data_IF_008504927838
#
_entry.id   IF_008504927838
#
_cell.length_a   1.000
_cell.length_b   1.000
_cell.length_c   1.000
_cell.angle_alpha   90.00
_cell.angle_beta   90.00
_cell.angle_gamma   90.00
#
_symmetry.space_group_name_H-M   'P 1'
#
loop_
_entity.id
_entity.type
_entity.pdbx_description
1 polymer ?
#
# COMPACT_ATOMS: atom_id res chain seq x y z
N UNK A 1 22.51 -20.61 25.05
CA UNK A 1 23.35 -21.43 24.79
C UNK A 1 22.88 -22.39 23.71
N UNK A 2 23.29 -23.20 22.44
CA UNK A 2 23.14 -23.56 22.08
C UNK A 2 22.92 -25.70 22.10
N UNK A 3 21.84 -25.86 22.53
CA UNK A 3 21.52 -27.34 22.42
C UNK A 3 21.16 -28.19 21.69
N UNK A 4 22.08 -29.07 22.06
CA UNK A 4 22.01 -30.45 20.72
C UNK A 4 21.41 -31.22 21.28
N UNK A 5 20.63 -32.19 20.88
CA UNK A 5 19.55 -33.66 21.11
C UNK A 5 20.27 -34.38 20.66
N UNK A 6 20.69 -35.26 21.29
CA UNK A 6 21.18 -36.33 20.83
C UNK A 6 20.08 -37.83 21.09
N UNK A 7 19.48 -37.79 20.16
CA UNK A 7 18.46 -38.73 19.94
C UNK A 7 19.03 -40.56 19.38
N UNK A 8 18.78 -41.49 20.31
CA UNK A 8 19.23 -42.84 19.71
C UNK A 8 18.13 -43.44 19.63
N UNK A 9 17.21 -43.35 18.18
CA UNK A 9 16.31 -44.32 17.53
C UNK A 9 16.55 -45.74 17.51
N UNK A 10 16.06 -46.86 18.36
CA UNK A 10 15.76 -47.97 17.72
C UNK A 10 15.38 -48.68 16.24
N UNK A 11 15.99 -49.64 15.37
CA UNK A 11 15.71 -50.29 14.76
C UNK A 11 14.90 -51.59 15.02
N UNK A 12 13.56 -51.81 14.44
CA UNK A 12 13.10 -52.85 14.48
C UNK A 12 12.85 -53.31 13.09
N UNK A 13 13.31 -54.86 12.88
CA UNK A 13 13.29 -56.00 11.93
C UNK A 13 11.79 -56.50 11.82
N UNK A 14 10.75 -56.29 11.12
CA UNK A 14 9.84 -57.57 10.97
C UNK A 14 10.14 -58.85 10.94
N UNK A 15 9.63 -60.32 11.60
CA UNK A 15 10.23 -61.35 11.67
C UNK A 15 9.82 -61.94 10.60
N UNK A 16 8.40 -61.55 10.14
CA UNK A 16 7.96 -62.20 8.81
C UNK A 16 8.03 -61.48 7.18
N UNK A 17 7.82 -60.35 7.25
CA UNK A 17 8.31 -59.76 6.44
C UNK A 17 9.86 -58.76 5.65
N UNK A 18 10.54 -59.04 6.71
CA UNK A 18 11.53 -58.18 6.93
C UNK A 18 12.25 -57.23 6.59
N UNK A 19 10.72 -56.52 6.59
CA UNK A 19 10.63 -55.39 6.81
C UNK A 19 11.71 -54.41 7.92
N UNK A 20 12.45 -53.20 7.49
CA UNK A 20 13.11 -52.60 8.59
C UNK A 20 12.20 -51.07 9.21
N UNK A 21 12.02 -51.18 10.27
CA UNK A 21 11.12 -49.62 10.88
C UNK A 21 12.08 -48.93 11.79
N UNK A 22 11.73 -48.02 11.58
CA UNK A 22 12.40 -47.05 12.68
C UNK A 22 11.93 -46.50 14.09
N UNK A 23 11.87 -46.48 15.36
CA UNK A 23 11.03 -46.08 16.58
C UNK A 23 10.59 -44.59 15.93
N UNK A 24 8.74 -44.48 16.07
CA UNK A 24 8.72 -42.92 16.03
C UNK A 24 8.55 -42.00 16.83
N UNK A 25 8.78 -40.84 16.83
CA UNK A 25 9.33 -40.22 18.06
C UNK A 25 8.34 -38.54 17.61
N UNK A 26 8.09 -38.09 18.45
CA UNK A 26 7.06 -36.58 18.38
C UNK A 26 8.49 -36.01 18.26
N UNK A 27 9.22 -35.67 18.63
CA UNK A 27 10.35 -34.77 18.52
C UNK A 27 11.23 -34.77 17.17
N UNK A 28 11.04 -35.44 16.23
CA UNK A 28 11.45 -35.36 15.05
C UNK A 28 10.75 -36.27 14.04
N UNK A 29 10.14 -35.47 12.65
CA UNK A 29 9.70 -36.19 11.80
C UNK A 29 10.75 -37.62 11.03
N UNK A 30 10.23 -38.18 10.35
CA UNK A 30 10.87 -39.36 9.93
C UNK A 30 11.78 -38.91 8.69
N UNK A 31 13.70 -39.39 8.44
CA UNK A 31 13.76 -38.32 7.78
C UNK A 31 14.36 -37.09 7.84
N UNK A 32 13.94 -36.40 9.17
CA UNK A 32 14.54 -35.28 9.18
C UNK A 32 15.73 -35.14 10.51
N UNK A 33 16.48 -33.87 10.32
CA UNK A 33 17.48 -33.62 11.62
C UNK A 33 17.52 -32.67 12.44
N UNK A 34 16.00 -31.85 12.47
CA UNK A 34 15.88 -30.44 12.91
C UNK A 34 14.11 -31.04 13.68
N UNK A 35 14.26 -30.87 15.06
CA UNK A 35 13.23 -31.01 15.94
C UNK A 35 11.72 -30.33 15.75
N UNK A 36 10.75 -30.89 15.52
CA UNK A 36 9.37 -30.14 15.07
C UNK A 36 9.20 -29.08 15.95
N UNK A 37 9.75 -28.50 17.16
CA UNK A 37 9.71 -27.19 17.97
C UNK A 37 10.53 -26.22 16.76
N UNK A 38 11.42 -26.48 16.83
CA UNK A 38 12.63 -25.86 15.62
C UNK A 38 12.04 -25.49 14.26
N UNK A 39 11.71 -26.30 13.74
CA UNK A 39 10.38 -26.15 12.61
C UNK A 39 9.27 -25.06 12.79
N UNK A 40 8.60 -25.45 13.98
CA UNK A 40 7.04 -24.65 14.18
C UNK A 40 7.78 -23.30 14.68
N UNK A 41 8.93 -22.93 15.33
CA UNK A 41 9.52 -21.86 15.57
C UNK A 41 10.36 -21.42 14.62
N UNK A 42 10.76 -21.93 13.56
CA UNK A 42 10.24 -21.13 11.74
C UNK A 42 9.69 -20.99 11.26
N UNK A 43 7.98 -21.51 11.39
CA UNK A 43 6.88 -20.72 10.73
C UNK A 43 6.62 -19.61 11.35
N UNK A 44 6.89 -19.21 13.04
CA UNK A 44 6.15 -18.67 13.75
C UNK A 44 7.12 -17.32 13.28
N UNK A 45 8.72 -17.22 13.77
CA UNK A 45 9.34 -16.61 12.77
C UNK A 45 9.18 -15.76 11.52
N UNK A 46 8.48 -16.37 10.36
CA UNK A 46 8.17 -16.34 9.68
C UNK A 46 7.36 -15.19 9.21
N UNK A 47 6.23 -15.25 10.14
CA UNK A 47 5.22 -14.06 10.51
C UNK A 47 6.01 -12.60 10.26
N UNK A 48 7.10 -12.77 11.25
CA UNK A 48 7.57 -11.39 11.84
C UNK A 48 8.14 -10.66 11.12
N UNK A 49 8.92 -9.77 10.91
CA UNK A 49 9.33 -8.53 10.53
C UNK A 49 10.77 -9.07 10.38
N UNK A 50 11.15 -10.41 9.66
CA UNK A 50 13.11 -10.72 10.34
C UNK A 50 13.26 -11.28 8.73
N UNK A 51 14.56 -10.88 7.98
CA UNK A 51 15.03 -11.56 7.22
C UNK A 51 15.39 -13.61 7.34
N UNK A 52 15.10 -14.03 6.38
CA UNK A 52 15.46 -15.00 6.18
C UNK A 52 16.46 -15.43 6.64
N UNK A 53 17.51 -15.17 6.49
CA UNK A 53 18.90 -14.56 7.00
C UNK A 53 19.40 -14.81 8.30
N UNK A 54 18.24 -13.77 9.07
CA UNK A 54 18.31 -13.62 10.20
C UNK A 54 17.52 -14.85 10.57
N UNK A 55 16.40 -15.44 10.48
CA UNK A 55 15.40 -16.29 11.11
C UNK A 55 16.73 -17.28 11.32
N UNK A 56 17.39 -17.69 10.07
CA UNK A 56 18.24 -18.97 10.26
C UNK A 56 19.37 -18.94 11.08
N UNK A 57 20.03 -17.73 11.58
CA UNK A 57 21.26 -17.24 12.44
C UNK A 57 20.77 -17.67 13.64
N UNK A 58 19.57 -16.55 14.19
CA UNK A 58 18.54 -16.89 15.52
C UNK A 58 18.10 -18.59 15.50
N UNK A 59 17.71 -19.03 14.85
CA UNK A 59 17.53 -20.53 14.82
C UNK A 59 18.97 -21.82 15.00
N UNK A 60 19.84 -21.12 14.49
CA UNK A 60 21.13 -21.72 14.27
C UNK A 60 20.91 -23.02 13.39
N UNK A 61 20.49 -22.84 12.69
CA UNK A 61 19.76 -23.73 11.07
C UNK A 61 20.35 -22.82 9.98
N UNK A 62 20.67 -24.11 8.55
CA UNK A 62 21.30 -23.24 7.16
C UNK A 62 19.82 -22.31 6.92
N UNK A 63 20.31 -21.43 6.02
CA UNK A 63 19.02 -20.76 5.28
C UNK A 63 18.19 -21.57 4.47
N UNK A 64 18.75 -22.32 3.72
CA UNK A 64 18.06 -23.82 2.91
C UNK A 64 17.05 -24.49 3.69
N UNK A 65 17.33 -24.35 5.22
CA UNK A 65 16.28 -25.03 5.43
C UNK A 65 15.36 -24.04 6.07
N UNK A 66 15.32 -22.70 6.32
CA UNK A 66 14.70 -21.47 6.38
C UNK A 66 13.52 -21.73 4.99
N UNK A 67 14.12 -21.53 3.93
CA UNK A 67 13.65 -21.57 2.48
C UNK A 67 12.78 -23.29 2.08
N UNK A 68 12.99 -24.00 2.65
CA UNK A 68 12.54 -25.33 2.66
C UNK A 68 11.11 -25.31 3.53
N UNK A 69 11.47 -24.92 4.61
CA UNK A 69 9.99 -24.46 5.53
C UNK A 69 9.28 -23.48 4.90
N UNK A 70 9.71 -22.29 4.11
CA UNK A 70 8.64 -21.15 3.56
C UNK A 70 8.45 -21.85 2.30
N UNK A 71 8.36 -23.05 1.20
CA UNK A 71 8.55 -23.62 0.39
C UNK A 71 7.16 -24.91 0.61
N UNK A 72 7.02 -25.22 1.77
CA UNK A 72 6.04 -25.90 2.58
C UNK A 72 4.88 -25.12 2.71
N UNK A 73 4.80 -24.00 2.62
CA UNK A 73 3.36 -22.77 2.63
C UNK A 73 3.04 -22.78 1.30
N UNK A 74 1.80 -23.72 0.91
CA UNK A 74 0.71 -23.35 -0.17
C UNK A 74 0.13 -22.80 -0.09
N UNK A 75 -0.46 -21.53 -0.69
CA UNK A 75 -1.67 -21.57 -0.39
C UNK A 75 -2.70 -21.62 -2.13
N UNK A 76 -3.85 -22.15 -1.54
CA UNK A 76 -4.48 -22.29 -2.57
C UNK A 76 -5.42 -21.25 -3.14
N UNK A 77 -5.64 -21.12 -4.11
CA UNK A 77 -6.39 -19.66 -4.56
C UNK A 77 -7.33 -20.27 -4.78
N UNK A 78 -8.74 -19.59 -4.40
CA UNK A 78 -10.39 -20.53 -5.04
C UNK A 78 -10.59 -19.86 -5.31
N UNK A 79 -11.35 -19.96 -6.59
CA UNK A 79 -12.01 -18.75 -7.52
C UNK A 79 -13.70 -19.00 -7.75
N UNK A 80 -14.12 -19.37 -6.38
CA UNK A 80 -15.39 -19.39 -6.02
C UNK A 80 -16.06 -18.30 -4.85
N UNK A 81 -15.32 -17.53 -4.84
CA UNK A 81 -15.58 -16.53 -3.84
C UNK A 81 -14.94 -14.69 -4.54
N UNK A 82 -15.35 -14.37 -4.46
CA UNK A 82 -15.03 -12.88 -4.60
C UNK A 82 -15.46 -11.79 -3.30
N UNK A 83 -15.38 -10.41 -2.47
CA UNK A 83 -15.79 -10.12 -1.81
C UNK A 83 -16.69 -8.89 -2.37
N UNK A 84 -17.55 -8.47 -1.82
CA UNK A 84 -18.26 -6.99 -2.29
C UNK A 84 -17.70 -6.27 -2.76
N UNK A 85 -16.12 -5.74 -1.73
CA UNK A 85 -15.87 -4.77 -1.85
C UNK A 85 -13.91 -4.78 -2.13
N UNK A 86 -13.60 -4.44 -3.02
CA UNK A 86 -12.26 -4.78 -3.88
C UNK A 86 -10.97 -3.28 -3.70
N UNK A 87 -10.24 -3.72 -3.38
CA UNK A 87 -9.21 -2.46 -3.70
C UNK A 87 -8.21 -2.97 -4.66
N UNK A 88 -7.49 -2.21 -5.48
CA UNK A 88 -6.85 -2.24 -6.52
C UNK A 88 -5.77 -1.03 -6.17
N UNK A 89 -4.26 -1.44 -5.81
CA UNK A 89 -3.33 -0.72 -6.54
C UNK A 89 -1.97 -1.16 -6.70
N UNK A 90 -0.87 -0.11 -7.41
CA UNK A 90 -0.10 -0.64 -7.42
C UNK A 90 1.10 -1.00 -6.41
N UNK A 91 1.75 -2.01 -6.53
CA UNK A 91 2.67 -2.37 -5.74
C UNK A 91 3.75 -2.60 -6.28
N UNK A 92 5.21 -2.04 -5.85
CA UNK A 92 6.63 -1.92 -5.92
C UNK A 92 7.25 -3.04 -5.55
N UNK A 93 7.02 -4.48 -6.20
CA UNK A 93 8.14 -4.95 -6.42
C UNK A 93 9.08 -5.07 -7.66
N UNK A 94 9.17 -4.77 -8.25
CA UNK A 94 9.23 -4.69 -9.69
C UNK A 94 8.60 -3.35 -9.80
N UNK A 95 9.05 -2.49 -11.10
CA UNK A 95 8.34 -1.24 -11.61
C UNK A 95 6.96 -2.40 -12.72
N UNK A 96 5.53 -1.80 -11.80
CA UNK A 96 4.68 -2.50 -12.53
C UNK A 96 3.94 -3.48 -11.87
N UNK A 97 3.88 -4.31 -10.85
CA UNK A 97 2.90 -5.33 -10.11
C UNK A 97 1.63 -4.51 -9.32
N UNK A 98 0.74 -5.22 -9.41
CA UNK A 98 -0.39 -5.11 -8.70
C UNK A 98 -0.92 -5.83 -7.71
N UNK A 99 -1.51 -5.75 -6.52
CA UNK A 99 -2.34 -5.95 -5.27
C UNK A 99 -4.00 -5.69 -5.30
N UNK A 100 -4.40 -7.11 -5.05
CA UNK A 100 -5.60 -7.07 -4.64
C UNK A 100 -6.03 -7.33 -3.37
N UNK A 101 -6.90 -6.46 -2.22
CA UNK A 101 -7.26 -6.77 -1.00
C UNK A 101 -8.67 -6.16 -1.12
N UNK A 102 -9.20 -6.30 0.04
CA UNK A 102 -10.52 -6.77 0.96
C UNK A 102 -9.77 -6.49 2.12
N UNK A 103 -10.73 -6.84 3.06
CA UNK A 103 -9.94 -7.51 4.69
C UNK A 103 -8.96 -7.74 4.64
N UNK A 104 -8.38 -8.82 3.72
CA UNK A 104 -7.41 -9.97 3.46
C UNK A 104 -6.73 -9.69 2.25
N UNK A 105 -5.65 -10.00 2.13
CA UNK A 105 -5.18 -9.67 0.68
C UNK A 105 -6.00 -11.24 -0.25
N UNK A 106 -6.08 -10.73 -1.07
CA UNK A 106 -6.35 -11.75 -2.48
C UNK A 106 -6.07 -11.63 -3.14
N UNK A 107 -4.74 -11.50 -3.89
CA UNK A 107 -3.69 -12.03 -4.32
C UNK A 107 -2.35 -10.76 -4.69
N UNK A 108 -1.45 -11.25 -5.04
CA UNK A 108 -0.42 -9.91 -5.81
C UNK A 108 -0.27 -10.52 -7.35
N UNK A 109 -0.51 -9.91 -8.52
CA UNK A 109 0.47 -10.04 -9.48
C UNK A 109 2.15 -9.88 -9.74
N UNK A 110 2.56 -10.17 -10.76
CA UNK A 110 3.70 -10.43 -10.81
C UNK A 110 4.41 -9.31 -11.76
N UNK A 111 3.13 -8.40 -12.27
CA UNK A 111 3.19 -7.54 -13.37
C UNK A 111 1.51 -6.99 -13.62
N UNK A 112 1.59 -6.01 -14.45
CA UNK A 112 0.35 -4.86 -14.19
C UNK A 112 -0.54 -5.09 -15.37
N UNK A 113 0.12 -5.87 -16.22
CA UNK A 113 -0.21 -6.20 -17.86
C UNK A 113 -1.57 -6.54 -18.06
N UNK A 114 -2.92 -6.03 -19.00
CA UNK A 114 -3.86 -6.09 -19.04
C UNK A 114 -4.52 -7.10 -19.12
N UNK A 115 -3.61 -7.95 -19.88
CA UNK A 115 -3.53 -9.74 -20.29
C UNK A 115 -3.32 -10.39 -18.85
N UNK A 116 -2.68 -9.99 -17.70
CA UNK A 116 -1.89 -10.68 -16.31
C UNK A 116 -3.22 -10.63 -15.70
N UNK A 117 -4.24 -9.68 -15.12
CA UNK A 117 -5.08 -8.88 -14.76
C UNK A 117 -6.42 -10.07 -15.12
N UNK A 118 -6.77 -9.79 -16.17
CA UNK A 118 -7.73 -10.56 -17.61
C UNK A 118 -7.73 -12.08 -17.37
N UNK A 119 -6.49 -12.45 -17.21
CA UNK A 119 -6.44 -14.22 -17.17
C UNK A 119 -6.68 -14.44 -15.70
N UNK A 120 -6.43 -13.61 -14.56
CA UNK A 120 -6.54 -14.13 -13.17
C UNK A 120 -7.55 -13.73 -12.96
N UNK A 121 -8.64 -12.60 -13.28
CA UNK A 121 -9.95 -12.53 -13.12
C UNK A 121 -10.89 -13.54 -14.03
N UNK A 122 -10.44 -13.77 -14.88
CA UNK A 122 -10.89 -14.66 -16.29
C UNK A 122 -11.50 -16.10 -15.31
N UNK A 123 -10.70 -16.37 -14.31
CA UNK A 123 -10.85 -17.71 -13.37
C UNK A 123 -11.85 -17.78 -12.50
N UNK A 124 -12.25 -17.04 -12.44
CA UNK A 124 -13.38 -16.54 -11.84
C UNK A 124 -15.15 -16.44 -12.35
N UNK A 125 -16.20 -17.65 -12.30
CA UNK A 125 -17.39 -17.45 -12.94
C UNK A 125 -17.81 -16.52 -12.84
N UNK A 126 -18.22 -15.69 -13.71
CA UNK A 126 -19.03 -14.87 -13.97
C UNK A 126 -20.40 -14.27 -12.99
N UNK A 127 -20.95 -15.39 -12.13
CA UNK A 127 -21.65 -15.06 -11.15
C UNK A 127 -21.16 -14.90 -9.88
N UNK A 128 -19.89 -15.18 -10.11
CA UNK A 128 -18.91 -14.63 -9.06
C UNK A 128 -18.41 -13.37 -9.05
N UNK A 129 -18.22 -12.68 -10.35
CA UNK A 129 -17.61 -11.37 -10.67
C UNK A 129 -19.30 -10.47 -10.64
N UNK A 130 -20.18 -11.33 -10.72
CA UNK A 130 -21.67 -10.25 -10.31
C UNK A 130 -21.40 -9.67 -9.18
N UNK A 131 -20.94 -10.55 -8.08
CA UNK A 131 -21.39 -9.74 -6.40
C UNK A 131 -20.55 -8.75 -6.11
N UNK A 132 -19.53 -8.25 -6.77
CA UNK A 132 -18.20 -7.18 -6.38
C UNK A 132 -19.80 -6.03 -6.92
N UNK A 133 -19.24 -4.73 -5.65
CA UNK A 133 -20.13 -4.21 -5.52
C UNK A 133 -19.47 -2.62 -6.03
N UNK A 134 -17.99 -2.81 -5.46
CA UNK A 134 -17.63 -1.59 -5.34
C UNK A 134 -15.92 -1.90 -5.77
N UNK A 135 -15.74 -1.11 -6.29
CA UNK A 135 -13.62 -1.14 -6.43
C UNK A 135 -13.18 -0.21 -6.26
N UNK A 136 -12.40 -0.04 -5.41
CA UNK A 136 -11.60 1.25 -4.77
C UNK A 136 -9.87 1.20 -5.67
N UNK A 137 -9.71 2.27 -6.42
CA UNK A 137 -8.52 2.58 -7.16
C UNK A 137 -8.12 3.66 -7.64
N UNK A 138 -6.69 3.54 -8.16
CA UNK A 138 -6.22 5.03 -8.25
C UNK A 138 -6.57 5.46 -9.62
N UNK A 139 -6.34 7.06 -10.18
CA UNK A 139 -7.40 6.95 -11.33
C UNK A 139 -6.56 7.25 -12.63
N UNK A 140 -6.67 5.44 -13.02
CA UNK A 140 -5.72 4.69 -14.00
C UNK A 140 -7.24 4.71 -14.94
N UNK A 141 -7.24 5.36 -16.48
CA UNK A 141 -7.89 5.07 -17.08
C UNK A 141 -7.59 3.66 -17.96
N UNK A 142 -7.10 2.93 -17.60
CA UNK A 142 -6.44 1.37 -18.46
C UNK A 142 -7.02 0.62 -17.41
N UNK A 143 -7.09 0.57 -16.32
CA UNK A 143 -7.65 -0.43 -14.58
C UNK A 143 -9.28 -0.05 -14.92
N UNK A 144 -9.80 0.68 -15.04
CA UNK A 144 -11.23 1.65 -15.18
C UNK A 144 -12.09 0.69 -16.55
N UNK A 145 -11.19 0.94 -17.42
CA UNK A 145 -11.98 -0.11 -18.70
C UNK A 145 -11.66 -1.40 -18.28
N UNK A 146 -10.87 -1.89 -17.75
CA UNK A 146 -10.78 -3.34 -17.23
C UNK A 146 -12.14 -3.79 -16.28
N UNK A 147 -12.00 -2.97 -15.37
CA UNK A 147 -12.96 -3.20 -14.36
C UNK A 147 -14.20 -3.14 -14.82
N UNK A 148 -14.88 -2.20 -15.75
CA UNK A 148 -16.06 -2.44 -16.55
C UNK A 148 -16.10 -3.21 -17.17
N UNK A 149 -15.46 -4.16 -18.02
CA UNK A 149 -14.97 -5.34 -18.74
C UNK A 149 -15.75 -6.21 -17.80
N UNK A 150 -14.94 -6.63 -16.70
CA UNK A 150 -14.93 -7.82 -15.96
C UNK A 150 -16.19 -8.12 -14.99
N UNK A 151 -16.93 -6.87 -14.43
CA UNK A 151 -17.61 -6.39 -12.98
C UNK A 151 -18.72 -5.80 -13.60
N UNK A 152 -19.82 -6.17 -13.79
CA UNK A 152 -20.97 -5.73 -14.93
C UNK A 152 -22.10 -4.73 -13.86
N UNK A 153 -21.67 -5.03 -12.64
CA UNK A 153 -22.31 -4.55 -11.26
C UNK A 153 -21.53 -3.46 -10.59
N UNK A 154 -20.14 -2.91 -11.23
CA UNK A 154 -19.65 -2.41 -10.65
C UNK A 154 -19.50 -0.95 -10.16
N UNK A 155 -19.50 0.05 -8.94
CA UNK A 155 -19.11 1.42 -9.06
C UNK A 155 -17.72 1.44 -8.61
N UNK A 156 -17.31 2.00 -9.34
CA UNK A 156 -15.78 2.47 -9.11
C UNK A 156 -15.59 3.37 -8.30
N UNK A 157 -14.79 3.77 -7.63
CA UNK A 157 -14.49 4.83 -6.62
C UNK A 157 -13.35 4.82 -6.49
N UNK A 158 -12.72 6.25 -6.87
CA UNK A 158 -11.24 6.72 -6.89
C UNK A 158 -10.74 6.89 -5.57
N UNK A 159 -9.95 6.78 -5.65
CA UNK A 159 -9.01 7.00 -4.48
C UNK A 159 -9.07 8.75 -3.89
N UNK A 160 -9.31 9.52 -2.48
CA UNK A 160 -9.51 10.53 -2.31
C UNK A 160 -8.07 11.04 -2.20
N UNK A 161 -6.96 10.28 -1.71
CA UNK A 161 -5.59 10.51 -1.83
C UNK A 161 -5.13 11.31 -3.63
N UNK A 162 -5.13 10.39 -4.38
CA UNK A 162 -4.80 10.66 -5.20
C UNK A 162 -5.25 11.46 -6.06
N UNK A 163 -6.87 11.81 -5.62
CA UNK A 163 -7.81 13.44 -6.28
C UNK A 163 -7.23 14.40 -5.29
N UNK A 164 -6.49 14.92 -4.34
CA UNK A 164 -5.90 15.88 -3.45
C UNK A 164 -4.82 15.75 -4.08
N UNK A 165 -4.27 14.99 -4.36
CA UNK A 165 -2.71 14.64 -5.37
C UNK A 165 -2.66 15.66 -6.21
N UNK A 166 -3.49 15.48 -7.16
CA UNK A 166 -3.72 16.36 -8.42
C UNK A 166 -3.76 17.17 -8.32
N UNK A 167 -4.47 17.90 -7.92
CA UNK A 167 -5.10 18.80 -7.31
C UNK A 167 -3.66 20.16 -6.67
N UNK A 168 -3.15 19.45 -5.16
CA UNK A 168 -2.16 19.39 -5.02
C UNK A 168 -0.23 19.95 -5.99
N UNK A 169 -0.53 18.61 -6.58
CA UNK A 169 0.29 18.73 -7.85
C UNK A 169 0.26 20.10 -8.81
N UNK A 170 -0.88 20.13 -9.33
CA UNK A 170 -1.58 21.19 -10.17
C UNK A 170 -0.66 22.41 -9.51
N UNK A 171 -1.58 22.79 -8.20
CA UNK A 171 -1.17 24.07 -7.41
C UNK A 171 0.70 24.35 -7.16
N UNK A 172 1.33 23.37 -7.29
CA UNK A 172 2.77 23.30 -7.27
C UNK A 172 3.45 23.66 -8.28
N UNK A 173 3.16 23.25 -9.53
CA UNK A 173 3.70 23.36 -10.58
C UNK A 173 3.16 25.42 -11.32
N UNK A 174 1.87 25.63 -10.41
CA UNK A 174 0.96 27.26 -10.84
C UNK A 174 2.37 27.93 -9.84
N UNK A 175 2.41 27.50 -8.59
CA UNK A 175 3.46 27.89 -7.93
C UNK A 175 4.98 28.42 -8.15
N UNK A 176 5.31 27.02 -9.05
CA UNK A 176 6.87 27.48 -8.97
C UNK A 176 7.05 27.84 -10.77
N UNK A 177 6.12 27.95 -11.69
CA UNK A 177 5.54 29.18 -12.35
C UNK A 177 5.83 30.49 -12.22
N UNK A 178 5.08 31.22 -11.21
CA UNK A 178 5.01 32.31 -10.27
C UNK A 178 6.03 32.62 -10.14
N UNK A 179 6.86 31.40 -9.33
CA UNK A 179 7.95 31.72 -8.72
C UNK A 179 9.59 31.75 -9.61
N UNK A 180 9.33 31.24 -10.49
CA UNK A 180 10.38 31.82 -11.66
C UNK A 180 10.19 33.17 -12.54
N UNK A 181 9.11 33.91 -12.38
CA UNK A 181 9.36 35.05 -12.75
C UNK A 181 9.92 36.28 -11.67
N UNK A 182 10.28 35.80 -10.83
CA UNK A 182 10.90 36.62 -10.09
C UNK A 182 12.67 36.09 -9.73
N UNK A 183 13.42 37.10 -9.46
CA UNK A 183 14.49 37.11 -9.47
C UNK A 183 15.30 35.74 -8.35
N UNK A 184 16.15 35.29 -9.01
CA UNK A 184 16.64 34.15 -7.62
C UNK A 184 17.60 34.62 -5.95
N UNK A 185 17.75 35.59 -6.26
CA UNK A 185 18.04 36.41 -5.06
C UNK A 185 17.29 37.44 -4.37
N UNK A 186 15.95 37.56 -4.98
CA UNK A 186 14.77 38.00 -4.19
C UNK A 186 14.25 37.63 -2.96
N UNK A 187 13.51 38.20 -2.42
CA UNK A 187 12.65 37.46 -1.01
C UNK A 187 11.31 36.97 -1.83
N UNK A 188 10.56 37.53 -2.81
CA UNK A 188 9.66 36.68 -3.18
C UNK A 188 9.92 35.54 -3.48
N UNK A 189 11.39 35.32 -4.09
CA UNK A 189 11.41 33.70 -4.80
C UNK A 189 12.01 33.05 -3.77
N UNK A 190 12.98 33.22 -2.83
CA UNK A 190 12.93 32.36 -1.54
C UNK A 190 11.68 31.73 -0.57
N UNK A 191 10.90 32.91 -0.54
CA UNK A 191 9.81 32.69 0.51
C UNK A 191 8.89 31.23 -0.62
N UNK A 192 8.90 31.79 -2.00
CA UNK A 192 7.81 30.29 -1.97
C UNK A 192 9.01 29.28 -2.73
N UNK A 193 10.29 29.18 -2.80
CA UNK A 193 10.88 27.95 -2.69
C UNK A 193 11.26 27.51 -1.25
N UNK A 194 11.12 28.18 -0.08
CA UNK A 194 11.87 27.15 1.03
C UNK A 194 10.73 27.22 1.85
N UNK A 195 9.38 27.88 1.57
CA UNK A 195 8.03 27.65 2.32
C UNK A 195 6.80 26.49 1.59
N UNK A 196 7.15 26.04 0.45
CA UNK A 196 6.43 25.62 -0.37
C UNK A 196 5.45 24.60 0.22
N UNK A 197 5.57 23.54 1.03
CA UNK A 197 5.24 22.68 1.94
C UNK A 197 4.12 23.44 2.88
N UNK A 198 3.88 24.45 3.33
CA UNK A 198 2.70 25.18 3.96
C UNK A 198 1.78 25.67 3.16
N UNK A 199 1.97 26.12 1.86
CA UNK A 199 1.24 26.25 0.79
C UNK A 199 0.49 24.74 0.44
N UNK A 200 0.43 23.79 0.52
CA UNK A 200 -0.12 22.52 0.30
C UNK A 200 -0.73 22.21 1.42
N UNK A 201 -0.50 22.63 2.90
CA UNK A 201 -1.47 22.20 3.70
C UNK A 201 -2.78 22.50 3.54
N UNK A 202 -3.79 21.95 4.11
CA UNK A 202 -5.36 22.77 4.41
C UNK A 202 -4.57 23.60 5.84
N UNK A 203 -5.10 24.71 5.32
CA UNK A 203 -5.37 26.23 6.22
C UNK A 203 -5.63 25.81 7.63
N UNK A 204 -6.86 25.38 7.56
CA UNK A 204 -7.63 24.94 8.76
C UNK A 204 -6.78 23.78 10.20
N UNK A 205 -5.89 23.00 9.16
CA UNK A 205 -4.98 22.19 9.55
C UNK A 205 -3.57 22.51 9.88
N UNK A 206 -3.59 23.92 9.59
CA UNK A 206 -1.77 24.87 9.92
C UNK A 206 -1.81 24.76 11.60
N UNK A 207 -0.33 24.47 12.09
CA UNK A 207 -0.06 24.50 13.86
C UNK A 207 0.43 26.46 13.34
N UNK A 208 -0.27 26.50 14.89
CA UNK A 208 -0.62 27.55 15.54
C UNK A 208 0.64 28.26 15.97
N UNK A 209 1.90 26.86 16.79
CA UNK A 209 3.31 27.27 16.68
C UNK A 209 4.28 28.12 15.67
N UNK A 210 4.68 29.34 16.42
CA UNK A 210 4.96 30.04 15.69
C UNK A 210 7.34 29.49 15.70
N UNK A 211 7.69 29.81 14.38
CA UNK A 211 8.99 29.17 14.60
C UNK A 211 10.06 30.37 13.65
N UNK A 212 11.20 30.39 13.73
CA UNK A 212 11.94 31.51 13.60
C UNK A 212 12.24 31.31 11.36
N UNK A 213 11.81 32.17 10.97
CA UNK A 213 12.05 31.70 9.69
C UNK A 213 13.13 32.45 9.24
N UNK A 214 14.18 31.63 8.80
CA UNK A 214 15.53 32.44 8.01
C UNK A 214 15.03 33.46 6.73
N UNK A 215 14.12 32.91 6.02
CA UNK A 215 13.87 33.77 4.58
C UNK A 215 12.88 35.11 5.02
N UNK A 216 12.00 35.36 6.48
CA UNK A 216 11.54 36.74 6.48
C UNK A 216 12.43 37.11 7.76
N UNK A 217 13.59 36.39 8.38
CA UNK A 217 14.24 36.63 9.22
C UNK A 217 13.57 37.13 10.68
N UNK A 218 12.35 36.39 11.12
CA UNK A 218 11.28 36.85 11.80
C UNK A 218 10.88 35.37 12.45
N UNK A 219 10.09 35.44 14.10
CA UNK A 219 9.49 34.06 14.34
C UNK A 219 7.65 34.50 14.01
N UNK A 220 7.64 34.08 13.12
CA UNK A 220 6.33 33.53 12.40
C UNK A 220 5.28 32.34 12.68
N UNK A 221 4.26 32.57 12.89
CA UNK A 221 3.44 31.30 12.87
C UNK A 221 3.43 30.97 10.94
N UNK A 222 2.58 29.50 10.73
CA UNK A 222 2.99 28.99 9.43
C UNK A 222 1.85 29.83 8.41
N UNK A 223 0.61 30.36 9.09
CA UNK A 223 -0.12 31.29 8.49
C UNK A 223 0.16 32.69 8.14
N UNK A 224 0.73 33.04 9.24
CA UNK A 224 1.28 34.61 8.70
C UNK A 224 2.69 34.38 7.48
N UNK A 225 3.22 33.35 7.36
CA UNK A 225 4.80 32.79 6.57
C UNK A 225 3.79 32.89 4.93
N UNK A 226 2.73 32.36 4.96
CA UNK A 226 1.57 32.49 3.87
C UNK A 226 1.08 33.92 3.62
N UNK A 227 0.62 34.20 4.74
CA UNK A 227 -0.10 36.02 4.24
C UNK A 227 1.04 36.42 3.70
N UNK A 228 2.39 36.54 4.24
CA UNK A 228 3.38 37.46 3.67
C UNK A 228 4.26 37.15 2.84
N UNK A 229 4.26 36.03 2.08
CA UNK A 229 4.07 35.52 0.65
C UNK A 229 3.29 35.51 -0.27
N UNK A 230 2.49 35.63 -0.26
CA UNK A 230 0.69 35.94 -1.29
C UNK A 230 1.03 37.02 -1.48
N UNK A 231 1.45 38.14 -0.62
CA UNK A 231 1.38 40.02 -0.97
C UNK A 231 2.42 39.87 -1.88
N UNK A 232 3.23 38.71 -2.12
CA UNK A 232 3.92 39.35 -3.64
C UNK A 232 3.41 39.01 -4.98
N UNK A 233 2.43 38.40 -4.91
CA UNK A 233 1.50 37.77 -6.47
C UNK A 233 0.19 37.82 -5.87
N UNK A 234 -0.84 38.31 -6.89
CA UNK A 234 -2.16 38.67 -6.84
C UNK A 234 -2.63 37.22 -7.18
N UNK A 235 -1.72 36.51 -8.78
CA UNK A 235 -1.99 35.43 -9.35
C UNK A 235 -1.76 34.64 -8.31
N UNK A 236 -1.14 34.29 -7.61
CA UNK A 236 -0.69 33.09 -6.82
C UNK A 236 -1.96 33.40 -5.67
N UNK A 237 -2.36 34.57 -5.06
CA UNK A 237 -3.74 34.40 -3.94
C UNK A 237 -4.56 33.58 -4.32
N UNK A 238 -4.84 33.97 -5.66
CA UNK A 238 -6.16 33.81 -6.66
C UNK A 238 -5.98 32.42 -6.32
N UNK A 239 -5.10 31.18 -7.37
CA UNK A 239 -4.63 29.98 -6.93
C UNK A 239 -4.57 29.39 -5.68
N UNK A 240 -4.11 29.60 -4.85
CA UNK A 240 -3.97 29.44 -3.25
C UNK A 240 -5.62 29.47 -2.73
N UNK A 241 -6.51 30.44 -2.90
CA UNK A 241 -7.72 30.53 -2.69
C UNK A 241 -8.88 29.62 -3.19
N UNK A 242 -8.68 29.26 -4.84
CA UNK A 242 -9.40 28.55 -5.62
C UNK A 242 -9.01 26.92 -4.90
N UNK A 243 -7.11 26.76 -4.78
CA UNK A 243 -7.07 25.25 -4.19
C UNK A 243 -7.71 25.35 -3.12
N UNK A 244 -7.50 26.12 -1.62
CA UNK A 244 -8.55 25.87 -0.56
C UNK A 244 -9.80 25.66 -0.91
N UNK A 245 -10.44 26.46 -1.36
CA UNK A 245 -11.49 25.79 -1.64
C UNK A 245 -11.99 24.91 -1.79
N UNK A 246 -11.58 24.19 -3.06
CA UNK A 246 -11.62 22.92 -3.81
C UNK A 246 -11.23 21.98 -2.48
N UNK A 247 -10.48 22.12 -1.62
CA UNK A 247 -9.62 21.16 -0.44
C UNK A 247 -10.75 21.22 0.45
N UNK A 248 -11.79 22.72 0.76
CA UNK A 248 -12.64 22.25 1.82
C UNK A 248 -14.35 21.81 1.45
N UNK A 249 -14.10 22.06 -0.21
CA UNK A 249 -15.65 21.45 -0.45
C UNK A 249 -15.64 19.28 -0.96
N UNK A 250 -13.99 19.13 -0.53
CA UNK A 250 -13.91 17.81 -1.08
C UNK A 250 -14.13 17.03 0.45
N UNK A 251 -13.46 17.85 1.03
CA UNK A 251 -13.34 17.54 2.42
C UNK A 251 -14.47 17.41 3.03
N UNK A 252 -15.46 18.43 2.86
CA UNK A 252 -16.66 18.18 3.59
C UNK A 252 -17.53 17.85 2.92
N UNK A 253 -17.14 16.92 1.67
CA UNK A 253 -18.19 15.93 0.88
C UNK A 253 -19.02 16.49 0.03
N UNK A 254 -18.96 17.96 -0.11
CA UNK A 254 -20.03 18.98 -0.78
C UNK A 254 -19.38 18.59 -2.68
N UNK A 255 -20.09 17.84 -2.89
CA UNK A 255 -19.76 16.92 -4.40
C UNK A 255 -20.26 18.21 -5.01
N UNK A 256 -21.72 19.22 -5.24
CA UNK A 256 -22.18 19.97 -5.90
C UNK A 256 -21.04 21.23 -6.32
N UNK A 257 -20.96 21.67 -5.03
CA UNK A 257 -19.77 23.26 -5.01
C UNK A 257 -18.59 22.57 -5.71
N UNK A 258 -18.53 21.75 -4.76
CA UNK A 258 -17.15 21.20 -5.64
C UNK A 258 -16.60 21.11 -7.55
N UNK A 259 -17.75 20.43 -7.93
CA UNK A 259 -17.91 20.68 -10.03
C UNK A 259 -18.03 21.73 -10.11
N UNK A 260 -19.63 22.45 -9.53
CA UNK A 260 -19.68 23.40 -10.11
C UNK A 260 -18.35 25.29 -9.68
N UNK A 261 -17.36 24.85 -9.03
CA UNK A 261 -16.40 25.75 -8.63
C UNK A 261 -15.21 25.21 -10.12
N UNK A 262 -15.19 23.86 -10.06
CA UNK A 262 -14.06 23.22 -11.15
C UNK A 262 -14.16 24.27 -12.56
N UNK A 263 -15.70 24.09 -13.03
CA UNK A 263 -16.67 24.28 -14.28
C UNK A 263 -16.65 25.73 -14.55
N UNK A 264 -17.40 26.67 -13.24
CA UNK A 264 -16.67 28.20 -13.43
C UNK A 264 -15.57 28.76 -13.60
N UNK A 265 -14.32 27.63 -12.77
CA UNK A 265 -12.76 28.49 -13.25
C UNK A 265 -12.41 27.41 -14.44
N UNK A 266 -13.27 26.60 -14.85
CA UNK A 266 -12.23 25.95 -16.37
C UNK A 266 -11.45 26.56 -17.05
N UNK A 267 -11.95 27.96 -17.61
CA UNK A 267 -11.34 28.44 -18.86
C UNK A 267 -10.35 29.83 -18.06
N UNK A 268 -10.71 30.05 -16.64
CA UNK A 268 -9.98 31.22 -15.95
C UNK A 268 -8.65 30.39 -15.86
N UNK A 269 -8.11 29.82 -15.61
CA UNK A 269 -7.14 28.92 -14.75
C UNK A 269 -5.91 28.58 -15.74
N UNK A 270 -4.74 28.48 -15.29
CA UNK A 270 -3.75 28.04 -16.09
C UNK A 270 -3.88 26.94 -16.35
N UNK A 271 -2.74 26.18 -17.67
CA UNK A 271 -3.03 24.40 -18.48
C UNK A 271 -2.73 23.33 -17.24
N UNK A 272 -1.77 23.74 -16.22
CA UNK A 272 -2.23 22.87 -14.56
C UNK A 272 -2.94 22.42 -14.23
N UNK A 273 -4.12 23.44 -13.88
CA UNK A 273 -5.19 23.34 -13.58
C UNK A 273 -5.90 22.95 -14.36
N UNK A 274 -6.11 23.37 -15.87
CA UNK A 274 -7.23 23.02 -16.77
C UNK A 274 -6.84 21.37 -16.89
N UNK A 275 -5.70 21.26 -16.93
CA UNK A 275 -5.08 19.60 -16.75
C UNK A 275 -6.70 18.60 -15.67
N UNK A 276 -6.10 19.17 -15.02
CA UNK A 276 -6.73 17.83 -13.80
C UNK A 276 -7.99 18.88 -13.84
N UNK A 277 -8.81 19.50 -14.10
CA UNK A 277 -10.09 20.02 -14.07
C UNK A 277 -10.86 19.01 -14.97
N UNK A 278 -10.15 19.12 -16.17
CA UNK A 278 -10.59 17.93 -17.05
C UNK A 278 -11.07 16.42 -17.46
N UNK A 279 -9.59 16.39 -16.18
CA UNK A 279 -9.83 14.60 -15.54
C UNK A 279 -10.50 14.65 -14.95
N UNK A 280 -11.09 15.16 -14.23
CA UNK A 280 -11.96 15.47 -12.59
C UNK A 280 -13.58 15.50 -13.31
N UNK A 281 -13.92 16.28 -14.23
CA UNK A 281 -14.94 16.36 -15.44
C UNK A 281 -15.43 14.98 -15.88
N UNK A 282 -13.87 14.40 -16.76
CA UNK A 282 -14.03 13.20 -16.97
C UNK A 282 -14.62 11.96 -16.38
N UNK A 283 -14.24 12.16 -15.32
CA UNK A 283 -14.32 10.64 -14.28
C UNK A 283 -15.29 11.66 -13.06
N UNK A 284 -16.39 12.42 -13.15
CA UNK A 284 -16.91 12.90 -12.31
C UNK A 284 -17.83 11.80 -11.41
N UNK A 285 -18.26 11.10 -12.09
CA UNK A 285 -19.13 10.00 -11.42
C UNK A 285 -17.99 9.62 -10.77
N UNK A 286 -17.13 9.20 -10.87
CA UNK A 286 -16.29 7.91 -10.06
C UNK A 286 -15.89 8.69 -8.79
N UNK A 287 -15.56 10.35 -8.88
CA UNK A 287 -15.10 11.21 -7.61
C UNK A 287 -16.01 11.38 -7.07
N UNK A 288 -17.23 11.72 -7.57
CA UNK A 288 -18.68 11.43 -6.92
C UNK A 288 -18.84 10.36 -5.59
N UNK A 289 -18.36 9.28 -6.40
CA UNK A 289 -18.63 7.90 -5.40
C UNK A 289 -17.72 7.47 -4.43
N UNK A 290 -16.58 8.64 -4.48
CA UNK A 290 -15.76 8.64 -4.04
C UNK A 290 -15.95 9.55 -2.21
N UNK A 291 -16.86 10.65 -2.63
CA UNK A 291 -17.04 11.46 -1.69
C UNK A 291 -18.92 10.99 -0.98
N UNK A 292 -18.94 10.50 -1.85
CA UNK A 292 -20.39 9.53 -1.05
C UNK A 292 -20.19 8.59 -0.59
N UNK A 293 -19.26 7.94 -0.09
CA UNK A 293 -18.99 6.77 0.47
C UNK A 293 -17.53 6.83 0.92
N UNK A 294 -18.04 5.43 2.27
CA UNK A 294 -16.58 5.88 3.19
C UNK A 294 -15.52 4.57 2.63
N UNK A 295 -15.39 4.42 1.17
CA UNK A 295 -14.88 2.86 1.06
C UNK A 295 -13.21 4.07 0.76
N UNK A 296 -12.18 3.71 1.55
CA UNK A 296 -10.79 4.05 0.88
C UNK A 296 -9.69 3.15 0.71
N UNK A 297 -8.66 3.03 0.07
CA UNK A 297 -7.27 2.21 -0.32
C UNK A 297 -6.71 2.55 0.98
N UNK A 298 -6.70 3.36 2.21
CA UNK A 298 -6.53 2.69 3.36
C UNK A 298 -6.02 1.68 4.01
N UNK A 299 -6.78 0.62 4.15
CA UNK A 299 -6.10 -0.94 3.99
C UNK A 299 -4.92 -1.59 3.38
N UNK A 300 -5.21 -1.33 1.90
CA UNK A 300 -4.41 -1.10 1.04
C UNK A 300 -3.02 -0.53 1.29
N UNK A 301 -3.03 0.79 1.45
CA UNK A 301 -1.77 1.43 1.60
C UNK A 301 -0.48 1.15 2.61
N UNK A 302 -1.86 0.41 3.89
CA UNK A 302 -1.58 -0.11 5.08
C UNK A 302 -0.70 -1.46 4.90
N UNK A 303 -1.28 -2.00 3.83
CA UNK A 303 -0.52 -3.74 3.10
C UNK A 303 0.61 -3.16 2.05
N UNK A 304 0.39 -2.51 1.03
CA UNK A 304 1.56 -1.68 0.46
C UNK A 304 2.82 -1.54 1.08
N UNK A 305 2.27 -0.91 2.36
CA UNK A 305 3.96 -0.16 3.65
C UNK A 305 4.39 -1.42 3.92
N UNK A 306 3.47 -2.38 4.40
CA UNK A 306 4.13 -3.98 5.31
C UNK A 306 4.64 -4.11 3.52
N UNK A 307 4.17 -4.37 3.02
CA UNK A 307 5.02 -5.62 1.53
C UNK A 307 6.14 -4.86 1.41
N UNK A 308 6.11 -3.32 1.44
CA UNK A 308 7.57 -2.59 1.29
C UNK A 308 8.69 -2.85 2.25
N UNK A 309 8.28 -3.23 3.71
CA UNK A 309 9.28 -3.40 4.66
C UNK A 309 9.39 -4.85 4.30
N UNK A 310 8.65 -5.74 4.19
CA UNK A 310 9.42 -7.36 3.82
C UNK A 310 10.15 -7.46 2.78
N UNK A 311 9.98 -6.55 2.21
CA UNK A 311 10.61 -6.51 0.47
C UNK A 311 12.46 -6.23 0.92
N UNK A 312 12.53 -5.28 1.73
CA UNK A 312 13.58 -4.13 2.34
C UNK A 312 14.37 -5.40 3.40
N UNK A 313 13.32 -6.42 4.36
CA UNK A 313 14.42 -7.10 5.18
C UNK A 313 15.37 -8.11 4.61
N UNK A 314 15.02 -8.36 3.51
CA UNK A 314 15.94 -9.78 2.77
C UNK A 314 16.67 -8.80 1.49
N UNK A 315 16.79 -7.28 1.68
CA UNK A 315 17.67 -7.11 0.40
C UNK A 315 17.51 -6.69 -1.17
N UNK A 316 16.02 -7.49 -0.80
CA UNK A 316 14.95 -7.71 -1.87
C UNK A 316 15.46 -9.33 -2.40
N UNK A 317 13.85 -9.99 -2.44
CA UNK A 317 13.71 -10.98 -3.14
C UNK A 317 13.99 -11.25 -4.49
N UNK A 318 14.95 -12.27 -4.84
CA UNK A 318 15.03 -12.54 -5.97
C UNK A 318 13.88 -13.15 -6.97
N UNK A 319 13.26 -14.09 -5.90
CA UNK A 319 12.00 -14.69 -6.51
C UNK A 319 10.76 -14.17 -6.11
N UNK A 320 9.83 -13.97 -7.41
CA UNK A 320 8.17 -13.47 -7.18
C UNK A 320 7.64 -14.43 -6.01
N UNK A 321 7.61 -15.57 -6.35
CA UNK A 321 6.75 -16.85 -5.57
C UNK A 321 7.01 -16.45 -3.99
N UNK A 322 8.50 -16.37 -3.84
CA UNK A 322 8.66 -16.26 -2.32
C UNK A 322 8.75 -15.08 -1.49
N UNK A 323 8.82 -14.16 -2.11
CA UNK A 323 8.11 -12.91 -1.91
C UNK A 323 6.52 -13.11 -1.49
N UNK A 324 5.66 -13.28 -2.49
CA UNK A 324 4.22 -13.32 -2.45
C UNK A 324 4.05 -14.59 -0.89
N UNK A 325 4.69 -16.08 -1.15
CA UNK A 325 4.32 -16.68 0.25
C UNK A 325 4.87 -15.97 1.39
N UNK A 326 5.68 -15.15 1.37
CA UNK A 326 6.21 -14.22 2.68
C UNK A 326 5.17 -13.45 2.57
N UNK A 327 4.78 -13.06 2.02
CA UNK A 327 3.52 -11.62 2.61
C UNK A 327 2.16 -12.73 2.66
N UNK A 328 1.96 -13.88 1.83
CA UNK A 328 0.41 -14.37 2.38
C UNK A 328 0.81 -14.73 3.61
N UNK A 329 2.21 -15.51 4.12
CA UNK A 329 1.98 -15.67 5.72
C UNK A 329 1.76 -15.02 6.87
N UNK A 330 3.00 -13.68 6.48
CA UNK A 330 3.11 -12.30 7.49
C UNK A 330 1.00 -11.55 7.73
N UNK A 331 0.19 -11.44 6.21
CA UNK A 331 -0.86 -10.83 6.34
C UNK A 331 -2.09 -12.06 7.14
N UNK A 332 -1.90 -13.50 6.28
CA UNK A 332 -3.14 -14.51 6.51
C UNK A 332 -2.85 -15.20 7.81
N UNK A 333 -1.94 -15.54 8.16
CA UNK A 333 -1.75 -16.50 9.42
C UNK A 333 -1.80 -15.78 10.69
N UNK A 334 -2.73 -15.93 11.57
CA UNK A 334 -2.56 -15.64 12.97
C UNK A 334 -1.73 -16.11 13.58
N UNK A 335 -1.50 -15.54 14.60
CA UNK A 335 -0.30 -15.91 15.83
C UNK A 335 -0.76 -16.45 16.80
N UNK A 336 -1.02 -17.56 16.78
CA UNK A 336 -1.06 -18.37 18.11
C UNK A 336 -0.16 -18.01 19.15
N UNK A 337 -0.40 -17.32 20.05
CA UNK A 337 0.23 -17.39 21.07
C UNK A 337 0.51 -18.49 22.21
N UNK A 338 1.82 -19.43 21.65
CA UNK A 338 2.56 -20.36 22.72
C UNK A 338 3.08 -20.06 23.64
N UNK A 339 2.55 -19.77 24.99
CA UNK A 339 3.04 -19.46 25.91
C UNK A 339 3.94 -20.67 26.03
N UNK A 340 5.40 -20.42 26.63
CA UNK A 340 6.35 -21.68 27.24
C UNK A 340 5.65 -21.77 28.72
N UNK A 341 4.79 -23.21 28.36
CA UNK A 341 4.86 -24.18 30.01
C UNK A 341 5.89 -24.48 30.16
N UNK A 342 6.44 -23.56 31.45
CA UNK A 342 7.23 -24.12 31.94
C UNK A 342 6.71 -24.85 33.05
N UNK A 343 6.88 -26.05 32.37
CA UNK A 343 6.83 -27.43 33.72
C UNK A 343 7.92 -27.21 34.67
N UNK A 344 7.30 -26.61 35.77
CA UNK A 344 8.19 -26.56 37.36
C UNK A 344 8.36 -28.23 37.58
N UNK A 345 9.83 -28.92 37.47
CA UNK A 345 10.19 -30.03 37.71
C UNK A 345 9.83 -29.88 39.29
#
# INVERSE_FOLDING_TARGET
MPTLLRLKKRRFQCKNCRRITVAKTSIVEKNCQISNLVRQKVSQLLTEKMSLTDIARRLRVSTSTVYRKLDQFSFKEHFDKLPRVMSWDEFGFKKGELAFVETKLITILDNHRQTTIRNYFLKYPLKIRQKIRFITMDMSGSYMLLVRRFFLNVQIIIDCFHIIQHLGRAFLKTRIAIMNQFDKKSLPYRALKNHWRLFQKDRCKLSLNSFYSKTFRQTLAPHEVIAKTLVFSKELTDYYTLYQLLLFHFQEKRVGEFFDLIEENRSKVNHYFQTVFRIFLRHKQYIQNALETDYSNAKLEATNKLNKDIKRLDFGFRNFINFKKRVFITLNMHKKRTYPVLYRC
#
